data_IF_205452918182
#
_entry.id   IF_205452918182
#
_cell.length_a   1.000
_cell.length_b   1.000
_cell.length_c   1.000
_cell.angle_alpha   90.00
_cell.angle_beta   90.00
_cell.angle_gamma   90.00
#
_symmetry.space_group_name_H-M   'P 1'
#
loop_
_entity.id
_entity.type
_entity.pdbx_description
1 polymer ?
#
# COMPACT_ATOMS: atom_id res chain seq x y z
N UNK A 1 -8.16 -6.80 7.99
CA UNK A 1 -6.56 -6.33 8.01
C UNK A 1 -6.48 -4.93 7.77
N UNK A 2 -5.59 -3.99 8.62
CA UNK A 2 -5.34 -2.76 8.18
C UNK A 2 -3.65 -2.74 8.02
N UNK A 3 -3.07 -2.43 6.81
CA UNK A 3 -2.01 -2.41 6.34
C UNK A 3 -1.15 -0.95 5.36
N UNK A 4 0.12 -1.32 4.51
CA UNK A 4 0.13 -0.48 4.04
C UNK A 4 1.09 -1.68 2.35
N UNK A 5 0.16 -1.27 1.42
CA UNK A 5 0.91 -1.51 0.26
C UNK A 5 1.83 -1.81 -0.21
N UNK A 6 2.72 -3.27 -0.58
CA UNK A 6 4.38 -2.80 -0.75
C UNK A 6 4.48 -2.41 -1.98
N UNK A 7 3.91 -2.46 -2.94
CA UNK A 7 4.31 -2.20 -4.64
C UNK A 7 3.23 -2.32 -5.14
N UNK A 8 3.23 -1.38 -5.87
CA UNK A 8 1.67 -0.85 -7.09
C UNK A 8 1.47 -1.97 -7.51
N UNK A 9 -0.26 -1.72 -7.45
CA UNK A 9 -1.19 -3.11 -7.64
C UNK A 9 -0.51 -4.05 -9.14
N UNK A 10 -0.99 -4.91 -9.39
CA UNK A 10 -1.16 -5.38 -10.52
C UNK A 10 -2.74 -5.62 -10.99
N UNK A 11 -2.83 -5.35 -12.16
CA UNK A 11 -4.09 -5.55 -12.63
C UNK A 11 -4.33 -6.57 -13.96
N UNK A 12 -4.73 -7.67 -14.09
CA UNK A 12 -4.90 -8.70 -15.01
C UNK A 12 -6.42 -8.55 -15.69
N UNK A 13 -6.08 -8.84 -16.86
CA UNK A 13 -7.77 -8.75 -17.37
C UNK A 13 -7.37 -10.55 -17.78
N UNK A 14 -8.97 -11.10 -17.24
CA UNK A 14 -9.29 -12.08 -17.99
C UNK A 14 -10.05 -12.05 -19.80
N UNK A 15 -9.84 -13.41 -20.17
CA UNK A 15 -10.03 -13.53 -21.76
C UNK A 15 -11.79 -13.39 -21.52
N UNK A 16 -12.47 -13.58 -20.65
CA UNK A 16 -14.03 -13.74 -20.41
C UNK A 16 -14.23 -12.16 -20.36
N UNK A 17 -13.44 -11.01 -20.18
CA UNK A 17 -14.01 -9.94 -19.50
C UNK A 17 -13.85 -9.09 -18.26
N UNK A 18 -13.56 -10.33 -17.22
CA UNK A 18 -13.47 -10.42 -16.44
C UNK A 18 -11.91 -9.33 -15.49
N UNK A 19 -11.68 -8.97 -14.71
CA UNK A 19 -10.76 -8.39 -13.88
C UNK A 19 -10.27 -9.10 -12.88
N UNK A 20 -8.71 -8.80 -11.90
CA UNK A 20 -8.83 -9.26 -11.08
C UNK A 20 -7.11 -8.21 -10.66
N UNK A 21 -7.41 -7.45 -9.40
CA UNK A 21 -6.23 -6.74 -9.06
C UNK A 21 -5.38 -8.03 -7.89
N UNK A 22 -4.18 -7.65 -7.85
CA UNK A 22 -3.29 -8.16 -6.72
C UNK A 22 -2.06 -7.53 -6.26
N UNK A 23 -2.03 -7.61 -4.78
CA UNK A 23 -0.72 -6.46 -3.88
C UNK A 23 -0.43 -7.42 -3.01
N UNK A 24 0.57 -6.91 -2.40
CA UNK A 24 0.92 -7.14 -1.15
C UNK A 24 0.64 -6.27 0.03
N UNK A 25 0.00 -6.55 1.37
CA UNK A 25 0.15 -5.56 2.09
C UNK A 25 0.67 -6.32 3.64
N UNK A 26 1.85 -5.17 3.77
CA UNK A 26 2.34 -4.71 5.10
C UNK A 26 1.43 -5.02 6.37
N UNK A 27 1.64 -5.73 7.47
CA UNK A 27 0.98 -5.47 8.92
C UNK A 27 2.11 -5.59 9.74
N UNK A 28 2.76 -4.38 10.60
CA UNK A 28 3.84 -4.39 11.59
C UNK A 28 3.33 -4.74 13.23
N UNK A 29 3.79 -5.27 13.82
CA UNK A 29 4.02 -5.40 15.47
C UNK A 29 5.12 -5.16 16.01
N UNK A 30 5.13 -4.03 16.77
CA UNK A 30 6.24 -3.79 17.33
C UNK A 30 5.65 -4.01 19.01
N UNK A 31 6.91 -4.85 19.79
CA UNK A 31 6.73 -5.26 21.18
C UNK A 31 8.30 -4.89 22.42
N UNK A 32 7.84 -5.01 23.36
CA UNK A 32 9.21 -5.05 24.14
C UNK A 32 9.71 -6.43 24.16
N UNK A 33 10.89 -7.23 24.21
CA UNK A 33 11.44 -8.54 24.31
C UNK A 33 11.47 -8.37 25.91
N UNK A 34 10.65 -9.62 26.66
CA UNK A 34 10.85 -9.20 27.77
C UNK A 34 12.00 -9.83 28.69
N UNK A 35 13.16 -10.72 27.70
CA UNK A 35 14.24 -11.08 28.44
C UNK A 35 15.34 -9.94 28.37
N UNK A 36 15.28 -9.17 27.01
CA UNK A 36 16.30 -8.53 26.64
C UNK A 36 16.08 -7.17 27.12
N UNK A 37 14.79 -6.59 26.95
CA UNK A 37 14.17 -5.23 27.31
C UNK A 37 14.30 -4.54 25.65
N UNK A 38 14.81 -5.14 24.71
CA UNK A 38 15.07 -4.82 23.57
C UNK A 38 13.72 -4.28 22.73
N UNK A 39 13.65 -3.19 22.18
CA UNK A 39 12.37 -3.08 20.95
C UNK A 39 12.63 -3.67 19.84
N UNK A 40 11.73 -5.14 19.37
CA UNK A 40 11.49 -6.02 18.51
C UNK A 40 10.60 -5.17 17.22
N UNK A 41 10.61 -5.60 16.23
CA UNK A 41 9.41 -5.14 15.56
C UNK A 41 9.43 -6.57 14.36
N UNK A 42 8.14 -6.90 13.88
CA UNK A 42 8.16 -7.99 13.05
C UNK A 42 6.74 -7.56 12.25
N UNK A 43 6.74 -7.65 10.47
CA UNK A 43 6.14 -7.32 9.77
C UNK A 43 5.63 -8.64 9.02
N UNK A 44 4.70 -8.85 9.06
CA UNK A 44 3.83 -9.81 7.86
C UNK A 44 3.43 -8.86 6.63
N UNK A 45 3.59 -9.57 5.50
CA UNK A 45 3.47 -9.89 4.70
C UNK A 45 2.09 -10.85 3.69
N UNK A 46 0.85 -10.19 3.67
CA UNK A 46 -0.22 -10.81 3.30
C UNK A 46 -0.79 -9.97 1.71
N UNK A 47 -0.85 -11.64 1.25
CA UNK A 47 -1.20 -11.36 -0.39
C UNK A 47 -2.87 -11.28 -0.59
N UNK A 48 -3.20 -9.94 -1.26
CA UNK A 48 -4.56 -9.91 -1.48
C UNK A 48 -4.98 -10.09 -3.18
N UNK A 49 -6.15 -10.70 -3.44
CA UNK A 49 -6.70 -11.08 -4.83
C UNK A 49 -8.18 -10.50 -4.42
N UNK A 50 -8.17 -9.19 -5.53
CA UNK A 50 -9.21 -8.78 -5.40
C UNK A 50 -10.14 -8.94 -6.56
N UNK A 51 -11.07 -9.78 -6.70
CA UNK A 51 -11.89 -10.18 -8.01
C UNK A 51 -13.32 -9.45 -8.28
N UNK A 52 -13.78 -8.50 -7.36
CA UNK A 52 -15.17 -7.31 -6.84
C UNK A 52 -14.97 -6.81 -8.19
N UNK A 53 -15.78 -6.58 -9.37
CA UNK A 53 -15.32 -5.25 -10.01
C UNK A 53 -14.93 -4.34 -10.06
N UNK A 54 -16.30 -3.99 -8.91
CA UNK A 54 -16.07 -2.48 -8.37
C UNK A 54 -14.84 -1.98 -7.36
N UNK A 55 -14.34 -3.10 -6.96
CA UNK A 55 -12.94 -3.07 -6.10
C UNK A 55 -11.98 -2.94 -6.90
N UNK A 56 -11.85 -3.65 -7.71
CA UNK A 56 -10.84 -3.68 -8.80
C UNK A 56 -10.32 -2.27 -9.56
N UNK A 57 -11.33 -1.88 -9.89
CA UNK A 57 -11.65 -0.20 -10.30
C UNK A 57 -11.03 0.46 -9.21
N UNK A 58 -11.49 0.52 -8.21
CA UNK A 58 -10.78 1.33 -7.20
C UNK A 58 -9.61 1.32 -6.39
N UNK A 59 -9.20 -0.19 -6.45
CA UNK A 59 -7.25 -0.84 -6.29
C UNK A 59 -6.88 0.04 -8.07
N UNK A 60 -7.33 -0.10 -9.35
CA UNK A 60 -6.25 0.35 -10.65
C UNK A 60 -6.37 1.79 -10.21
N UNK A 61 -7.50 2.44 -10.03
CA UNK A 61 -7.53 4.03 -9.95
C UNK A 61 -6.88 4.92 -8.89
N UNK A 62 -7.08 4.29 -8.01
CA UNK A 62 -6.32 5.17 -6.54
C UNK A 62 -5.48 4.24 -5.46
N UNK A 63 -5.20 3.30 -5.91
CA UNK A 63 -4.26 2.49 -4.66
C UNK A 63 -2.45 2.45 -5.58
N UNK A 64 -1.63 2.88 -4.59
CA UNK A 64 -0.25 2.79 -5.33
C UNK A 64 0.02 2.44 -3.87
N UNK A 65 1.55 1.62 -4.19
CA UNK A 65 2.81 1.82 -3.15
C UNK A 65 2.47 2.44 -2.16
N UNK A 66 2.63 2.05 -0.96
CA UNK A 66 2.53 2.75 0.54
C UNK A 66 1.13 2.91 0.86
N UNK A 67 0.16 2.91 -0.17
CA UNK A 67 -1.52 3.38 0.28
C UNK A 67 -1.56 2.55 1.22
N UNK A 68 -2.38 3.21 2.98
CA UNK A 68 -2.60 2.64 3.86
C UNK A 68 -4.05 2.10 3.54
N UNK A 69 -4.54 1.03 3.68
CA UNK A 69 -5.68 -0.04 3.45
C UNK A 69 -6.16 -0.28 4.71
N UNK A 70 -7.49 -1.05 4.79
CA UNK A 70 -8.47 -1.26 5.00
C UNK A 70 -8.90 -2.58 4.74
N UNK A 71 -8.76 -4.11 4.53
CA UNK A 71 -9.31 -4.88 3.86
C UNK A 71 -10.07 -5.86 4.74
N UNK A 72 -10.94 -6.12 4.38
CA UNK A 72 -12.17 -7.22 4.73
C UNK A 72 -12.78 -8.09 3.52
N UNK A 73 -12.00 -9.20 3.93
CA UNK A 73 -12.09 -10.88 2.79
C UNK A 73 -12.33 -11.96 3.42
N UNK A 74 -11.84 -12.56 2.28
CA UNK A 74 -12.01 -14.30 2.70
C UNK A 74 -10.38 -14.82 2.34
N UNK A 75 -10.03 -15.99 3.98
CA UNK A 75 -8.93 -16.56 3.26
C UNK A 75 -9.09 -17.94 2.48
N UNK A 76 -8.50 -17.98 1.09
CA UNK A 76 -8.33 -18.94 0.71
C UNK A 76 -7.08 -19.77 0.07
N UNK A 77 -6.52 -21.29 0.17
CA UNK A 77 -5.21 -21.41 0.61
C UNK A 77 -5.74 -21.77 -1.33
N UNK A 78 -5.23 -21.85 -2.11
CA UNK A 78 -4.81 -22.38 -3.54
C UNK A 78 -3.68 -23.92 -3.12
N UNK A 79 -3.75 -24.56 -4.33
CA UNK A 79 -2.62 -26.10 -4.59
C UNK A 79 -2.44 -25.59 -6.03
N UNK A 80 -1.39 -25.93 -6.08
CA UNK A 80 -0.60 -25.34 -7.38
C UNK A 80 0.52 -26.02 -7.20
N UNK A 81 0.91 -26.71 -9.11
CA UNK A 81 2.33 -27.02 -8.96
C UNK A 81 3.44 -26.21 -9.61
N UNK A 82 4.74 -26.13 -8.80
CA UNK A 82 5.56 -25.15 -9.06
C UNK A 82 6.09 -26.57 -10.39
N UNK A 83 7.68 -25.65 -11.26
CA UNK A 83 8.08 -26.18 -12.51
C UNK A 83 8.41 -27.49 -12.21
N UNK A 84 8.83 -28.40 -11.10
CA UNK A 84 9.69 -29.34 -10.92
C UNK A 84 8.46 -30.65 -10.57
N UNK A 85 6.74 -29.74 -10.43
CA UNK A 85 5.88 -30.91 -10.33
C UNK A 85 5.50 -30.79 -8.74
N UNK A 86 5.90 -30.48 -7.80
CA UNK A 86 5.91 -30.23 -6.23
C UNK A 86 4.55 -29.46 -6.29
N UNK A 87 4.03 -30.17 -4.94
CA UNK A 87 2.58 -29.13 -4.78
C UNK A 87 3.03 -28.55 -4.24
N UNK A 88 2.59 -27.38 -4.16
CA UNK A 88 2.86 -26.01 -3.56
C UNK A 88 1.20 -25.04 -3.20
N UNK A 89 1.54 -24.66 -1.92
CA UNK A 89 0.06 -24.18 -1.13
C UNK A 89 0.46 -22.66 -0.92
N UNK A 90 -0.21 -21.83 -1.13
CA UNK A 90 -1.38 -20.43 -1.23
C UNK A 90 -2.10 -19.76 -0.29
N UNK A 91 -1.88 -19.45 0.40
CA UNK A 91 -3.20 -18.63 1.03
C UNK A 91 -2.86 -17.34 1.11
N UNK A 92 -4.45 -16.80 0.30
CA UNK A 92 -4.83 -15.52 -0.11
C UNK A 92 -5.74 -14.56 0.71
N UNK A 93 -6.01 -13.62 0.60
CA UNK A 93 -6.77 -12.70 1.13
C UNK A 93 -7.80 -12.64 0.20
N UNK A 94 -9.32 -12.98 0.06
CA UNK A 94 -9.26 -13.04 -1.11
C UNK A 94 -10.88 -11.82 -1.58
N UNK A 95 -10.80 -11.03 -2.40
CA UNK A 95 -12.56 -10.22 -2.40
C UNK A 95 -13.02 -10.41 -3.19
N UNK A 96 -14.10 -11.23 -3.21
CA UNK A 96 -15.19 -11.49 -4.39
C UNK A 96 -16.70 -10.77 -4.75
N UNK A 97 -17.04 -10.88 -3.63
CA UNK A 97 -18.52 -10.46 -3.23
C UNK A 97 -18.86 -9.21 -2.34
N UNK A 98 -19.99 -9.25 -1.93
CA UNK A 98 -20.58 -8.11 -1.06
C UNK A 98 -19.67 -8.48 0.35
N UNK A 99 -19.76 -9.55 0.62
CA UNK A 99 -19.07 -9.62 2.28
C UNK A 99 -17.25 -9.25 1.78
N UNK A 100 -17.02 -8.31 0.89
CA UNK A 100 -15.87 -7.93 0.94
C UNK A 100 -15.36 -6.30 0.87
N UNK A 101 -14.55 -5.81 1.65
CA UNK A 101 -14.56 -4.37 2.37
C UNK A 101 -13.30 -4.30 1.83
N UNK A 102 -13.23 -2.59 0.71
CA UNK A 102 -11.91 -2.46 0.50
C UNK A 102 -12.03 -1.00 0.92
N UNK A 103 -10.86 0.15 2.39
CA UNK A 103 -10.93 1.35 2.65
C UNK A 103 -10.02 1.77 2.66
N UNK A 104 -9.64 2.99 2.21
CA UNK A 104 -8.26 3.85 1.54
C UNK A 104 -8.35 4.52 3.30
N UNK A 105 -7.64 4.28 3.55
CA UNK A 105 -7.48 5.43 4.95
C UNK A 105 -6.54 6.12 4.95
N UNK A 106 -5.59 6.24 4.12
CA UNK A 106 -4.84 7.52 3.73
C UNK A 106 -5.86 8.88 3.56
N UNK A 107 -5.68 9.70 4.71
CA UNK A 107 -6.37 11.26 4.33
C UNK A 107 -6.18 11.67 2.83
N UNK A 108 -6.87 12.54 1.90
CA UNK A 108 -6.53 13.15 0.97
C UNK A 108 -5.76 14.26 1.14
N UNK A 109 -4.21 14.20 2.28
CA UNK A 109 -3.37 15.57 2.81
C UNK A 109 -1.83 15.07 2.10
N UNK A 110 -1.53 14.84 0.53
CA UNK A 110 -0.35 15.79 0.02
C UNK A 110 -0.90 16.93 -0.88
N UNK A 111 -1.30 17.69 -0.83
CA UNK A 111 -1.71 18.69 -1.40
C UNK A 111 -0.76 20.32 -0.83
N UNK A 112 0.47 20.33 -1.21
CA UNK A 112 0.88 21.30 -1.24
C UNK A 112 1.92 21.36 -0.14
N UNK A 113 2.69 20.82 0.52
CA UNK A 113 4.07 21.17 0.86
C UNK A 113 5.16 21.57 0.17
N UNK A 114 5.02 22.88 -0.78
CA UNK A 114 5.89 23.67 -1.59
C UNK A 114 7.18 23.89 -0.48
N UNK A 115 8.20 23.20 -0.66
CA UNK A 115 9.23 22.99 0.10
C UNK A 115 9.96 24.85 0.48
N UNK A 116 10.26 25.18 1.57
CA UNK A 116 10.71 26.39 1.80
C UNK A 116 11.86 26.55 0.72
N UNK A 117 11.80 28.26 0.66
CA UNK A 117 12.65 29.02 -0.63
C UNK A 117 13.28 29.95 0.52
N UNK A 118 14.26 29.52 1.34
CA UNK A 118 15.23 30.67 1.70
C UNK A 118 15.63 31.87 0.67
N UNK A 119 15.15 32.86 0.34
CA UNK A 119 15.78 34.15 0.02
C UNK A 119 16.77 34.77 1.17
N UNK A 120 18.03 34.32 0.66
CA UNK A 120 19.26 34.83 1.02
C UNK A 120 19.86 35.50 -0.23
N UNK A 121 20.58 36.45 -0.67
CA UNK A 121 20.89 36.70 -1.77
C UNK A 121 20.46 37.97 -2.70
N UNK A 122 20.56 39.37 -1.87
CA UNK A 122 20.80 40.28 -2.62
C UNK A 122 21.97 41.65 -2.36
N UNK A 123 22.93 41.64 -2.21
CA UNK A 123 23.95 43.15 -2.01
C UNK A 123 23.40 43.94 -3.10
N UNK A 124 23.59 45.13 -3.38
CA UNK A 124 23.49 45.66 -4.24
C UNK A 124 23.49 47.43 -3.59
N UNK A 125 24.12 48.15 -3.54
CA UNK A 125 24.46 49.29 -2.64
C UNK A 125 23.73 50.53 -3.45
N UNK A 126 23.69 51.71 -2.70
CA UNK A 126 23.37 52.89 -3.07
C UNK A 126 23.81 53.98 -1.97
N UNK A 127 25.01 54.04 -2.21
CA UNK A 127 25.46 55.63 -1.24
C UNK A 127 24.83 57.24 -1.73
N UNK A 128 24.01 57.69 -0.91
CA UNK A 128 23.64 59.02 -1.38
C UNK A 128 23.58 59.88 0.44
N UNK A 129 24.45 60.73 0.58
CA UNK A 129 24.70 62.08 1.81
C UNK A 129 23.30 62.73 2.08
N UNK A 130 22.87 63.13 3.18
CA UNK A 130 22.97 64.08 3.37
C UNK A 130 23.07 65.92 3.32
N UNK A 131 22.11 66.64 3.20
CA UNK A 131 22.65 68.12 3.37
C UNK A 131 21.10 68.24 3.74
#
# INVERSE_FOLDING_TARGET
LVGNVGQDPEVRQFQNGGQVASFSLATSETWKDKNTGERKEKTEWHRVSVFSEGLVRVVQNYIKKGSKLYIEGQLETRKWQDKDGQDRYTTEVVLRGFNSTLTMLDSRNEGGGRSSGNDFGGYQGQAGAPR
#
